data_IF_260252198035
#
_entry.id   IF_260252198035
#
_cell.length_a   1.000
_cell.length_b   1.000
_cell.length_c   1.000
_cell.angle_alpha   90.00
_cell.angle_beta   90.00
_cell.angle_gamma   90.00
#
_symmetry.space_group_name_H-M   'P 1'
#
loop_
_entity.id
_entity.type
_entity.pdbx_description
1 polymer ?
#
# COMPACT_ATOMS: atom_id res chain seq x y z
N UNK A 1 -18.17 -8.66 7.45
CA UNK A 1 -18.20 -8.65 5.85
C UNK A 1 -18.34 -7.13 5.77
N UNK A 2 -17.50 -6.14 5.31
CA UNK A 2 -18.47 -4.72 4.96
C UNK A 2 -16.84 -4.24 4.29
N UNK A 3 -16.40 -5.09 3.46
CA UNK A 3 -15.43 -4.00 2.09
C UNK A 3 -16.54 -4.27 0.94
N UNK A 4 -17.06 -2.48 0.78
CA UNK A 4 -17.78 -1.82 -0.61
C UNK A 4 -16.75 -2.69 -1.96
N UNK A 5 -17.71 -3.20 -2.76
CA UNK A 5 -16.96 -3.79 -3.99
C UNK A 5 -16.13 -3.19 -4.79
N UNK A 6 -16.23 -1.64 -4.49
CA UNK A 6 -15.18 -0.51 -4.82
C UNK A 6 -13.91 -0.52 -3.99
N UNK A 7 -14.26 -0.88 -3.07
CA UNK A 7 -12.63 -1.07 -2.41
C UNK A 7 -12.27 -2.28 -2.40
N UNK A 8 -13.07 -3.29 -2.61
CA UNK A 8 -12.15 -4.75 -3.12
C UNK A 8 -11.26 -4.57 -4.04
N UNK A 9 -11.65 -3.37 -4.85
CA UNK A 9 -10.85 -3.09 -6.65
C UNK A 9 -10.51 -2.34 -6.36
N UNK A 10 -10.05 -1.72 -5.35
CA UNK A 10 -9.00 -0.76 -5.05
C UNK A 10 -8.07 -1.36 -4.24
N UNK A 11 -8.23 -2.72 -3.32
CA UNK A 11 -7.37 -3.48 -3.15
C UNK A 11 -6.44 -4.32 -3.97
N UNK A 12 -7.21 -4.68 -4.61
CA UNK A 12 -6.79 -5.25 -5.90
C UNK A 12 -5.48 -4.99 -6.61
N UNK A 13 -6.09 -4.09 -6.85
CA UNK A 13 -4.88 -3.14 -7.74
C UNK A 13 -3.60 -2.32 -7.02
N UNK A 14 -3.63 -2.66 -5.68
CA UNK A 14 -2.64 -1.96 -4.51
C UNK A 14 -1.89 -3.40 -4.75
N UNK A 15 -2.60 -4.70 -4.43
CA UNK A 15 -1.73 -5.96 -4.08
C UNK A 15 -1.01 -6.37 -5.73
N UNK A 16 -1.84 -6.10 -6.97
CA UNK A 16 -1.02 -5.76 -7.98
C UNK A 16 0.36 -5.26 -8.22
N UNK A 17 0.10 -3.76 -7.73
CA UNK A 17 1.34 -2.89 -7.52
C UNK A 17 2.34 -3.92 -6.14
N UNK A 18 2.04 -3.61 -5.45
CA UNK A 18 2.90 -4.53 -4.87
C UNK A 18 3.63 -5.32 -5.18
N UNK A 19 3.38 -6.58 -5.60
CA UNK A 19 3.94 -7.45 -6.63
C UNK A 19 4.74 -6.80 -7.47
N UNK A 20 4.60 -6.17 -8.65
CA UNK A 20 4.83 -5.55 -9.31
C UNK A 20 6.34 -4.42 -9.05
N UNK A 21 5.78 -3.95 -8.17
CA UNK A 21 7.19 -3.22 -7.53
C UNK A 21 8.67 -3.81 -6.61
N UNK A 22 7.61 -4.81 -6.14
CA UNK A 22 8.51 -5.89 -5.45
C UNK A 22 9.49 -6.82 -6.37
N UNK A 23 9.22 -7.21 -7.68
CA UNK A 23 9.84 -7.58 -9.27
C UNK A 23 10.57 -6.78 -9.53
N UNK A 24 10.60 -5.50 -9.44
CA UNK A 24 11.28 -4.10 -9.98
C UNK A 24 12.63 -3.66 -8.96
N UNK A 25 12.40 -4.15 -7.85
CA UNK A 25 13.06 -3.89 -6.45
C UNK A 25 14.55 -3.98 -6.64
N UNK A 26 15.57 -2.84 -6.08
CA UNK A 26 16.89 -3.63 -6.00
C UNK A 26 16.81 -4.86 -4.88
N UNK A 27 16.56 -4.95 -4.07
CA UNK A 27 16.43 -5.51 -3.06
C UNK A 27 14.98 -6.12 -2.70
N UNK A 28 14.47 -6.70 -3.44
CA UNK A 28 13.09 -7.77 -3.33
C UNK A 28 13.03 -8.22 -2.39
N UNK A 29 12.55 -8.39 -1.49
CA UNK A 29 11.51 -9.13 -0.56
C UNK A 29 10.91 -10.28 -0.60
N UNK A 30 10.84 -11.14 0.41
CA UNK A 30 9.73 -11.96 0.24
C UNK A 30 8.22 -12.08 0.63
N UNK A 31 7.47 -11.63 -0.22
CA UNK A 31 6.20 -10.96 -0.41
C UNK A 31 5.35 -12.09 0.24
N UNK A 32 4.38 -12.33 0.74
CA UNK A 32 3.27 -12.63 1.40
C UNK A 32 1.93 -11.78 1.41
N UNK A 33 0.85 -12.58 0.67
CA UNK A 33 -0.39 -12.43 0.42
C UNK A 33 -1.01 -13.66 1.21
N UNK A 34 -1.18 -13.32 2.85
CA UNK A 34 -1.90 -14.69 3.44
C UNK A 34 -3.36 -14.42 3.37
N UNK A 35 -4.08 -14.82 4.28
CA UNK A 35 -5.71 -15.04 4.59
C UNK A 35 -6.71 -14.92 3.54
N UNK A 36 -5.95 -15.17 1.75
CA UNK A 36 -6.36 -14.78 0.42
C UNK A 36 -7.51 -15.76 0.12
N UNK A 37 -8.90 -14.80 0.39
CA UNK A 37 -10.61 -15.54 0.15
C UNK A 37 -11.15 -14.98 -0.07
N UNK A 38 -12.69 -14.92 -0.48
CA UNK A 38 -13.53 -13.54 -0.48
C UNK A 38 -13.76 -12.97 -1.43
N UNK A 39 -13.96 -11.75 -1.33
CA UNK A 39 -14.09 -10.76 -2.54
C UNK A 39 -12.93 -10.69 -3.61
N UNK A 40 -11.53 -10.57 -2.80
CA UNK A 40 -10.38 -10.16 -3.06
C UNK A 40 -10.22 -11.16 -4.11
N UNK A 41 -10.39 -12.81 -3.46
CA UNK A 41 -9.88 -13.66 -4.06
C UNK A 41 -10.62 -13.36 -5.57
N UNK A 42 -12.03 -13.42 -5.64
CA UNK A 42 -13.26 -13.82 -6.77
C UNK A 42 -12.42 -12.56 -7.75
N UNK A 43 -11.92 -10.84 -7.12
CA UNK A 43 -11.91 -10.11 -8.09
C UNK A 43 -10.50 -10.71 -8.97
N UNK A 44 -9.59 -11.26 -8.37
CA UNK A 44 -8.09 -11.81 -8.86
C UNK A 44 -8.15 -12.50 -9.70
N UNK A 45 -9.09 -14.02 -9.54
CA UNK A 45 -10.03 -14.74 -10.87
C UNK A 45 -10.35 -14.18 -11.68
N UNK A 46 -10.97 -13.03 -11.56
CA UNK A 46 -11.89 -12.67 -12.85
C UNK A 46 -11.09 -11.60 -13.78
N UNK A 47 -10.34 -10.60 -12.72
CA UNK A 47 -9.91 -9.52 -13.54
C UNK A 47 -8.39 -9.59 -13.82
N UNK A 48 -8.28 -10.66 -13.18
CA UNK A 48 -6.24 -10.90 -13.09
C UNK A 48 -5.56 -12.45 -13.40
N UNK A 49 -6.20 -13.17 -14.27
CA UNK A 49 -6.49 -15.00 -14.05
C UNK A 49 -4.79 -15.04 -14.09
N UNK A 50 -3.96 -14.34 -14.49
CA UNK A 50 -1.99 -14.34 -14.57
C UNK A 50 -1.93 -14.31 -13.26
N UNK A 51 -2.46 -13.84 -11.71
CA UNK A 51 -2.10 -14.05 -10.49
C UNK A 51 -1.54 -15.54 -9.97
N UNK A 52 -2.17 -16.30 -11.03
CA UNK A 52 -1.79 -17.72 -10.03
C UNK A 52 -0.36 -17.63 -10.41
N UNK A 53 -0.05 -17.29 -11.52
CA UNK A 53 1.71 -17.68 -12.38
C UNK A 53 2.73 -16.62 -11.67
N UNK A 54 2.06 -15.81 -10.63
CA UNK A 54 3.21 -14.97 -9.87
C UNK A 54 4.03 -15.96 -9.58
N UNK A 55 5.76 -15.19 -9.92
CA UNK A 55 6.62 -15.67 -9.35
C UNK A 55 7.29 -15.00 -7.87
N UNK A 56 7.54 -15.47 -7.36
CA UNK A 56 8.88 -15.02 -5.83
C UNK A 56 7.66 -14.54 -4.66
N UNK A 57 6.51 -14.84 -5.01
CA UNK A 57 5.22 -14.28 -4.03
C UNK A 57 5.01 -15.84 -3.23
N UNK A 58 4.57 -15.71 -1.96
CA UNK A 58 3.82 -16.72 -1.17
C UNK A 58 2.04 -16.34 -1.45
N UNK A 59 1.44 -16.91 -1.35
CA UNK A 59 -0.25 -17.01 -1.53
C UNK A 59 -0.45 -18.25 -1.06
N UNK A 60 -1.20 -17.58 0.43
CA UNK A 60 -1.96 -18.63 1.43
C UNK A 60 -3.23 -18.03 2.12
N UNK A 61 -3.99 -19.38 2.08
CA UNK A 61 -5.51 -18.82 2.35
C UNK A 61 -5.40 -18.98 4.15
N UNK A 62 -4.33 -19.36 4.91
CA UNK A 62 -3.95 -19.39 5.95
C UNK A 62 -3.95 -17.96 6.75
N UNK A 63 -4.34 -17.57 7.76
CA UNK A 63 -3.57 -16.31 9.02
C UNK A 63 -2.63 -16.15 9.25
N UNK A 64 -1.91 -14.88 8.84
CA UNK A 64 -0.16 -15.20 8.56
C UNK A 64 0.36 -15.24 10.22
N UNK A 65 -0.43 -15.84 11.27
CA UNK A 65 -0.47 -16.44 12.59
C UNK A 65 -0.04 -17.55 12.40
N UNK A 66 -0.57 -18.33 11.56
CA UNK A 66 0.09 -19.77 11.38
C UNK A 66 0.94 -20.38 10.30
N UNK A 67 1.42 -18.92 9.64
CA UNK A 67 2.63 -19.15 8.36
C UNK A 67 3.94 -18.76 9.14
N UNK A 68 3.57 -17.74 9.89
CA UNK A 68 4.90 -17.04 10.76
C UNK A 68 5.01 -17.14 12.36
N UNK A 69 6.08 -17.41 12.84
CA UNK A 69 6.47 -17.44 14.35
C UNK A 69 5.87 -16.18 15.21
N UNK A 70 5.15 -16.11 16.06
CA UNK A 70 4.53 -14.99 16.58
C UNK A 70 5.96 -14.06 17.13
N UNK A 71 7.07 -14.30 17.62
CA UNK A 71 8.07 -13.41 17.32
C UNK A 71 8.42 -13.08 16.80
N UNK A 72 8.70 -13.10 15.28
CA UNK A 72 9.49 -12.70 14.18
C UNK A 72 8.15 -11.92 13.60
N UNK A 73 7.03 -11.32 13.19
CA UNK A 73 5.50 -10.39 13.68
C UNK A 73 5.84 -9.14 14.08
N UNK A 74 5.94 -8.48 13.06
CA UNK A 74 5.79 -6.34 13.29
C UNK A 74 4.26 -6.32 13.02
N UNK A 75 3.48 -5.70 13.16
CA UNK A 75 2.37 -5.30 12.69
C UNK A 75 2.62 -3.89 12.62
N UNK A 76 3.03 -3.61 10.94
CA UNK A 76 2.98 -1.69 10.97
C UNK A 76 1.47 -1.40 10.91
N UNK A 77 1.49 -0.31 11.76
CA UNK A 77 0.05 0.34 12.31
C UNK A 77 0.35 1.72 12.46
N UNK A 78 -0.63 3.21 12.19
CA UNK A 78 -0.38 3.98 12.21
C UNK A 78 -0.31 4.66 13.52
N UNK A 79 -1.37 3.87 14.23
CA UNK A 79 -2.04 4.17 15.60
C UNK A 79 -1.07 3.60 17.11
N UNK A 80 -0.25 2.77 16.32
CA UNK A 80 0.68 2.32 16.71
C UNK A 80 1.86 3.51 17.71
N UNK A 81 2.49 3.47 19.58
CA UNK A 81 2.69 4.47 19.56
C UNK A 81 4.45 4.24 19.50
N UNK A 82 4.64 2.88 18.87
CA UNK A 82 6.23 2.30 19.05
C UNK A 82 6.88 2.89 17.26
N UNK A 83 7.69 3.93 17.31
CA UNK A 83 8.38 4.20 15.71
C UNK A 83 9.02 3.00 15.37
N UNK A 84 9.48 2.76 14.31
CA UNK A 84 9.99 2.07 14.03
C UNK A 84 11.66 2.77 13.23
N UNK A 85 12.74 2.25 13.85
CA UNK A 85 13.63 3.13 13.57
C UNK A 85 14.52 2.63 12.16
N UNK A 86 14.33 1.12 12.21
CA UNK A 86 14.92 0.04 11.11
C UNK A 86 14.34 -0.98 10.96
N UNK A 87 14.69 -1.21 9.77
CA UNK A 87 14.14 -2.79 9.18
C UNK A 87 15.22 -3.89 10.19
N UNK A 88 14.75 -4.74 10.47
CA UNK A 88 15.35 -6.27 11.01
C UNK A 88 15.10 -7.00 9.96
N UNK A 89 16.20 -7.49 9.73
CA UNK A 89 15.93 -8.41 8.30
C UNK A 89 15.30 -9.96 8.98
N UNK A 90 16.02 -10.10 10.05
CA UNK A 90 14.43 -11.27 10.08
C UNK A 90 13.51 -11.53 11.13
N UNK A 91 13.15 -10.39 10.67
CA UNK A 91 11.34 -9.67 11.27
C UNK A 91 10.41 -10.08 9.75
N UNK A 92 8.92 -10.26 10.06
CA UNK A 92 8.19 -10.37 9.15
C UNK A 92 7.34 -9.53 9.58
N UNK A 93 7.34 -7.94 8.54
CA UNK A 93 6.45 -7.20 8.50
C UNK A 93 5.19 -7.11 7.75
N UNK A 94 3.94 -7.22 8.86
CA UNK A 94 2.37 -7.39 8.60
C UNK A 94 2.10 -5.69 7.74
N UNK A 95 1.53 -6.02 6.56
CA UNK A 95 0.97 -4.68 6.24
C UNK A 95 -0.80 -5.12 5.99
N UNK A 96 -1.80 -4.54 7.00
CA UNK A 96 -3.33 -4.99 6.27
C UNK A 96 -3.88 -4.50 5.19
N UNK A 97 -4.45 -5.70 4.78
CA UNK A 97 -5.04 -5.28 3.29
C UNK A 97 -6.26 -4.90 3.72
N UNK A 98 -6.37 -3.79 3.50
CA UNK A 98 -7.65 -2.86 3.59
C UNK A 98 -7.26 -1.69 3.02
N UNK A 99 -8.70 -1.73 2.32
CA UNK A 99 -8.76 0.53 2.08
C UNK A 99 -10.23 0.32 1.98
N UNK A 100 -10.60 1.18 3.59
CA UNK A 100 -11.29 1.61 5.12
C UNK A 100 -11.78 2.97 4.87
N UNK A 101 -10.80 4.14 3.85
CA UNK A 101 -10.93 5.20 3.73
C UNK A 101 -10.49 5.71 5.60
N UNK A 102 -10.03 4.80 6.97
CA UNK A 102 -9.61 5.17 8.29
C UNK A 102 -10.67 5.72 8.90
N UNK A 103 -12.12 4.46 8.01
CA UNK A 103 -13.26 4.77 8.99
C UNK A 103 -13.00 4.17 10.50
N UNK A 104 -11.87 2.95 10.16
CA UNK A 104 -12.10 2.02 11.73
C UNK A 104 -10.57 2.41 12.28
N UNK A 105 -10.41 4.03 12.59
CA UNK A 105 -9.11 4.01 13.32
C UNK A 105 -8.65 2.92 14.63
N UNK A 106 -7.80 2.67 14.27
CA UNK A 106 -7.31 1.88 15.74
C UNK A 106 -7.51 0.29 15.56
N UNK A 107 -7.97 -0.15 13.94
CA UNK A 107 -8.23 -1.08 13.86
C UNK A 107 -6.92 -2.43 13.88
N UNK A 108 -6.43 -2.43 13.11
CA UNK A 108 -4.97 -2.74 13.10
C UNK A 108 -3.77 -3.14 14.12
N UNK A 109 -4.27 -2.18 14.76
CA UNK A 109 -3.61 -2.01 16.20
C UNK A 109 -3.80 -2.73 17.44
N UNK A 110 -5.75 -2.73 17.18
CA UNK A 110 -5.91 -3.50 18.56
C UNK A 110 -5.63 -4.88 17.85
N UNK A 111 -5.65 -5.16 16.75
CA UNK A 111 -5.50 -6.82 16.37
C UNK A 111 -4.40 -7.20 16.50
N UNK A 112 -3.26 -6.51 16.38
CA UNK A 112 -1.83 -6.91 17.12
C UNK A 112 -1.95 -6.49 18.18
N UNK A 113 -2.71 -6.08 18.99
CA UNK A 113 -2.53 -6.33 20.78
C UNK A 113 -3.32 -7.78 21.32
N UNK A 114 -4.01 -7.85 20.23
CA UNK A 114 -5.15 -8.94 21.04
C UNK A 114 -4.09 -10.01 20.23
N UNK A 115 -3.38 -10.46 19.50
CA UNK A 115 -2.46 -11.40 19.11
C UNK A 115 -1.12 -11.30 19.37
N UNK A 116 -0.96 -10.74 20.95
CA UNK A 116 0.39 -10.17 21.38
C UNK A 116 1.80 -9.92 20.55
N UNK A 117 1.67 -9.89 19.12
CA UNK A 117 2.72 -9.54 18.32
C UNK A 117 3.17 -8.06 18.14
N UNK A 118 4.41 -7.65 18.05
CA UNK A 118 4.73 -6.53 18.05
C UNK A 118 4.17 -5.47 16.83
N UNK A 119 4.32 -4.25 17.38
CA UNK A 119 3.89 -3.41 16.11
C UNK A 119 4.28 -2.00 16.60
N UNK A 120 4.46 -1.52 15.18
CA UNK A 120 5.46 -0.31 15.19
C UNK A 120 4.48 0.61 14.24
N UNK A 121 4.69 1.84 13.86
CA UNK A 121 4.41 3.28 13.17
C UNK A 121 5.61 3.38 12.22
N UNK A 122 5.12 3.70 10.72
CA UNK A 122 6.81 4.39 10.35
C UNK A 122 7.15 5.63 11.18
N UNK A 123 8.18 5.85 10.91
CA UNK A 123 8.54 7.63 11.65
C UNK A 123 8.69 8.38 10.48
N UNK A 124 6.97 9.30 9.78
CA UNK A 124 6.56 9.43 9.31
C UNK A 124 6.78 11.04 9.83
N UNK A 125 6.05 11.50 11.11
CA UNK A 125 6.20 12.39 11.75
C UNK A 125 7.64 12.98 12.20
N UNK A 126 9.01 12.13 12.11
CA UNK A 126 10.08 12.43 12.00
C UNK A 126 10.38 13.46 10.62
N UNK A 127 9.77 13.41 9.62
CA UNK A 127 10.45 13.68 8.43
C UNK A 127 9.38 14.36 7.05
N UNK A 128 7.81 14.21 7.35
CA UNK A 128 6.93 14.57 6.81
C UNK A 128 5.62 15.32 7.65
N UNK A 129 5.59 16.54 7.05
CA UNK A 129 4.83 17.53 7.75
C UNK A 129 3.32 17.66 6.77
N UNK A 130 2.37 16.56 7.00
CA UNK A 130 1.15 16.42 6.48
C UNK A 130 0.17 16.71 7.61
N UNK A 131 -0.33 17.85 6.09
CA UNK A 131 -1.75 18.38 6.59
C UNK A 131 -2.74 17.73 6.60
N UNK A 132 -3.20 16.32 5.90
CA UNK A 132 -3.80 15.25 6.08
C UNK A 132 -3.33 14.37 7.11
N UNK A 133 -4.15 13.41 7.31
CA UNK A 133 -3.86 12.33 7.87
C UNK A 133 -2.76 11.26 7.64
N UNK A 134 -1.65 10.68 8.72
CA UNK A 134 -1.02 9.83 8.09
C UNK A 134 -1.47 8.36 8.33
N UNK A 135 -2.55 7.74 7.72
CA UNK A 135 -2.64 6.57 6.91
C UNK A 135 -1.86 6.57 5.57
N UNK A 136 -1.46 5.69 5.30
CA UNK A 136 -0.60 5.44 3.39
C UNK A 136 -2.08 4.41 3.26
N UNK A 137 -1.70 4.01 2.13
CA UNK A 137 -2.66 3.32 1.05
C UNK A 137 -1.64 1.52 1.39
N UNK A 138 -2.09 0.47 0.74
CA UNK A 138 -0.98 -0.85 1.08
C UNK A 138 0.44 -0.56 0.19
N UNK A 139 -0.25 -0.27 -0.75
CA UNK A 139 1.39 -0.19 -1.79
C UNK A 139 1.90 0.92 -1.39
N UNK A 140 1.54 1.83 -0.86
CA UNK A 140 2.52 3.23 -0.66
C UNK A 140 3.63 2.69 0.60
N UNK A 141 3.15 1.84 1.96
CA UNK A 141 3.70 0.60 2.60
C UNK A 141 4.73 0.48 1.94
N UNK A 142 4.18 -0.72 1.19
CA UNK A 142 5.05 -1.95 0.72
C UNK A 142 6.49 -0.44 0.07
N UNK A 143 6.03 0.16 -0.86
CA UNK A 143 6.65 1.01 -1.76
C UNK A 143 8.02 1.35 -1.08
N UNK A 144 7.57 2.16 0.10
CA UNK A 144 8.27 2.60 1.23
C UNK A 144 9.44 1.58 1.72
N UNK A 145 9.13 0.84 2.06
CA UNK A 145 10.01 -0.71 2.47
C UNK A 145 10.63 -0.80 1.66
N UNK A 146 10.48 -0.74 0.65
CA UNK A 146 11.42 -0.98 -0.79
C UNK A 146 12.27 -0.06 -0.88
N UNK A 147 11.65 0.61 -0.64
CA UNK A 147 12.83 2.18 -0.92
C UNK A 147 13.58 2.27 0.01
N UNK A 148 13.33 2.34 1.19
CA UNK A 148 14.57 2.45 2.48
C UNK A 148 15.13 1.18 2.32
N UNK A 149 14.95 -0.39 2.04
CA UNK A 149 15.79 -1.25 1.74
C UNK A 149 17.55 -0.23 0.89
N UNK A 150 17.01 -0.09 -0.02
CA UNK A 150 17.74 0.74 -1.34
C UNK A 150 18.56 1.57 -0.82
N UNK A 151 17.64 2.30 0.11
CA UNK A 151 18.42 3.79 -0.24
C UNK A 151 18.78 4.21 1.60
N UNK A 152 18.76 2.98 2.18
CA UNK A 152 19.11 2.99 4.02
C UNK A 152 18.11 4.40 4.48
N UNK A 153 17.25 5.32 4.31
CA UNK A 153 17.00 6.29 4.53
C UNK A 153 15.50 6.24 4.43
N UNK A 154 14.96 6.59 5.89
CA UNK A 154 13.34 6.83 5.68
C UNK A 154 13.59 8.05 5.18
N UNK A 155 14.09 9.08 4.87
CA UNK A 155 13.41 10.54 4.53
C UNK A 155 13.51 10.27 3.06
N UNK A 156 14.72 9.23 2.16
CA UNK A 156 14.57 9.31 1.33
C UNK A 156 13.97 8.30 0.47
N UNK A 157 13.22 7.15 1.06
CA UNK A 157 12.40 6.22 1.03
C UNK A 157 10.67 7.28 0.69
N UNK A 158 10.40 8.00 1.99
CA UNK A 158 9.17 8.96 1.87
C UNK A 158 8.96 9.65 0.80
N UNK A 159 10.38 10.60 0.19
CA UNK A 159 10.16 11.67 -0.66
C UNK A 159 10.38 11.04 -1.90
N UNK A 160 10.58 9.47 -2.16
CA UNK A 160 10.50 8.87 -3.58
C UNK A 160 8.91 8.19 -3.55
N UNK A 161 8.53 7.90 -2.85
CA UNK A 161 7.22 7.30 -2.71
C UNK A 161 5.85 7.53 -2.54
N UNK A 162 5.93 9.20 -1.82
CA UNK A 162 4.49 10.06 -1.60
C UNK A 162 5.07 11.38 -2.00
N UNK A 163 3.40 11.29 -3.08
CA UNK A 163 3.45 12.37 -3.85
C UNK A 163 3.75 13.74 -3.27
N UNK A 164 4.16 14.86 -4.15
CA UNK A 164 4.42 16.42 -3.71
C UNK A 164 3.04 17.13 -2.89
N UNK A 165 2.03 16.89 -3.62
CA UNK A 165 1.14 16.96 -3.00
C UNK A 165 0.39 16.70 -1.45
N UNK A 166 1.00 15.82 -1.16
CA UNK A 166 0.50 15.74 -0.11
C UNK A 166 1.51 16.00 1.44
N UNK A 167 2.26 17.17 1.12
CA UNK A 167 2.72 18.05 1.74
C UNK A 167 4.17 17.84 2.37
N UNK A 168 4.77 16.97 1.27
CA UNK A 168 6.01 16.10 2.17
C UNK A 168 7.24 17.41 2.15
N UNK A 169 7.22 18.16 2.98
CA UNK A 169 8.49 19.02 3.29
C UNK A 169 9.19 18.45 4.19
N UNK A 170 10.53 18.58 3.57
CA UNK A 170 11.59 17.99 3.95
C UNK A 170 11.62 18.46 5.18
N UNK A 171 11.99 18.25 7.16
CA UNK A 171 12.52 18.56 7.82
C UNK A 171 13.92 19.08 7.88
N UNK A 172 14.71 19.80 7.74
CA UNK A 172 16.10 19.94 8.60
C UNK A 172 16.34 20.05 9.92
N UNK A 173 17.63 19.56 10.05
CA UNK A 173 18.03 19.10 11.17
C UNK A 173 17.16 19.67 12.37
N UNK A 174 16.83 21.16 12.31
CA UNK A 174 16.21 21.81 13.58
C UNK A 174 14.95 22.04 13.15
N UNK A 175 14.18 21.19 12.27
CA UNK A 175 12.60 20.79 12.21
C UNK A 175 12.03 21.95 11.71
N UNK A 176 12.45 22.87 10.85
CA UNK A 176 12.30 24.07 9.85
C UNK A 176 12.29 23.07 8.70
N UNK A 177 11.13 23.75 7.83
CA UNK A 177 10.29 22.99 6.32
C UNK A 177 11.73 24.29 5.46
N UNK A 178 12.34 23.61 4.83
CA UNK A 178 13.19 23.32 3.66
C UNK A 178 12.30 23.51 2.41
N UNK A 179 12.11 24.51 1.62
CA UNK A 179 11.27 24.38 0.44
C UNK A 179 12.26 23.99 -0.58
N UNK A 180 11.85 23.23 -1.13
CA UNK A 180 11.98 22.97 -3.12
C UNK A 180 11.80 23.96 -3.95
N UNK A 181 12.70 24.04 -4.67
CA UNK A 181 12.31 25.00 -5.76
C UNK A 181 11.40 24.57 -6.68
N UNK A 182 10.15 24.82 -7.26
CA UNK A 182 9.63 24.31 -8.24
C UNK A 182 9.92 24.16 -10.01
N UNK A 183 10.33 23.02 -10.03
CA UNK A 183 10.24 22.96 -11.26
C UNK A 183 8.63 22.41 -12.25
N UNK A 184 8.04 22.72 -12.77
CA UNK A 184 6.93 22.89 -13.71
C UNK A 184 7.02 22.13 -14.85
N UNK A 185 6.99 20.80 -14.53
CA UNK A 185 6.53 19.91 -15.92
C UNK A 185 5.14 20.01 -16.30
N UNK A 186 4.69 20.56 -17.74
CA UNK A 186 3.37 20.10 -17.60
C UNK A 186 3.52 18.74 -18.65
N UNK A 187 2.22 18.16 -18.01
CA UNK A 187 1.95 16.84 -18.51
C UNK A 187 0.43 16.79 -19.84
N UNK A 188 0.68 16.97 -20.82
CA UNK A 188 -0.25 16.87 -21.93
C UNK A 188 -1.13 15.08 -21.46
N UNK A 189 -2.25 15.62 -21.36
CA UNK A 189 -3.27 14.54 -21.13
C UNK A 189 -3.53 14.46 -22.78
N UNK A 190 -3.15 13.12 -23.18
CA UNK A 190 -3.65 12.56 -24.40
C UNK A 190 -5.03 11.26 -23.99
N UNK A 191 -6.04 12.27 -24.60
CA UNK A 191 -7.41 11.24 -24.50
C UNK A 191 -7.70 11.09 -25.96
N UNK A 192 -7.51 9.52 -26.16
CA UNK A 192 -7.96 8.80 -26.60
C UNK A 192 -8.37 7.04 -26.21
N UNK A 193 -9.77 6.65 -26.14
CA UNK A 193 -10.35 6.22 -27.34
C UNK A 193 -11.91 6.37 -27.25
N UNK A 194 -12.96 6.58 -27.95
CA UNK A 194 -14.27 6.72 -28.68
C UNK A 194 -15.17 5.60 -29.12
N UNK A 195 -15.63 4.90 -28.68
CA UNK A 195 -15.91 3.58 -29.64
C UNK A 195 -17.49 3.77 -29.73
N UNK A 196 -18.73 4.25 -30.72
CA UNK A 196 -19.55 4.66 -30.63
C UNK A 196 -20.25 3.01 -31.43
N UNK A 197 -21.22 2.62 -30.54
CA UNK A 197 -21.95 1.12 -31.37
C UNK A 197 -23.25 1.56 -31.09
N UNK A 198 -24.63 1.81 -32.26
CA UNK A 198 -25.54 2.27 -32.43
C UNK A 198 -26.02 1.73 -33.25
N UNK A 199 -26.77 0.23 -32.65
CA UNK A 199 -27.65 0.07 -33.46
C UNK A 199 -28.96 0.68 -33.68
N UNK A 200 -29.47 0.76 -34.74
CA UNK A 200 -30.18 1.68 -35.45
C UNK A 200 -31.70 0.66 -35.44
N UNK A 201 -32.83 0.67 -34.54
CA UNK A 201 -34.17 -0.01 -34.83
C UNK A 201 -35.30 1.50 -34.70
N UNK A 202 -35.61 1.78 -35.61
CA UNK A 202 -37.25 2.68 -36.12
C UNK A 202 -37.73 1.95 -36.34
N UNK A 203 -38.81 1.44 -35.25
CA UNK A 203 -40.41 1.86 -35.71
C UNK A 203 -40.79 2.33 -34.55
N UNK A 204 -41.78 3.18 -35.96
CA UNK A 204 -43.18 3.34 -36.16
C UNK A 204 -43.59 4.17 -36.69
N UNK A 205 -45.15 4.11 -37.72
CA UNK A 205 -46.27 4.69 -38.23
C UNK A 205 -45.87 5.14 -39.28
N UNK A 206 -46.38 4.71 -40.45
CA UNK A 206 -47.87 5.36 -41.04
C UNK A 206 -47.98 4.52 -41.90
#
# INVERSE_FOLDING_TARGET
MWSCLQDVGKLHRQVQRCYAENRRAVHPVQLYLTSLGGQLKQSMDEKDKGWVNWKDITIKTEHYSEVVAQEELVYLTSDSPNVLEELDPSKAYVIGGLVDHNHHKGLTFERAKELGIHHAQLPLSNFVKMNSRKVLAVNHVVEIVLAYLEKSSWQEAFFTVLPPRKGAVALGPDGAAVQAEEEEEEEEEEEEDSDPDTADQKENTT
#
